data_IF_446845478385
#
_entry.id   IF_446845478385
#
_cell.length_a   1.000
_cell.length_b   1.000
_cell.length_c   1.000
_cell.angle_alpha   90.00
_cell.angle_beta   90.00
_cell.angle_gamma   90.00
#
_symmetry.space_group_name_H-M   'P 1'
#
loop_
_entity.id
_entity.type
_entity.pdbx_description
1 polymer ?
#
# COMPACT_ATOMS: atom_id res chain seq x y z
N UNK A 1 6.05 -56.59 13.64
CA UNK A 1 5.48 -55.12 12.99
C UNK A 1 5.71 -53.71 14.09
N UNK A 2 6.89 -53.19 13.96
CA UNK A 2 7.12 -51.64 14.87
C UNK A 2 6.67 -50.36 13.88
N UNK A 3 5.69 -49.86 14.10
CA UNK A 3 5.49 -48.84 13.71
C UNK A 3 6.15 -47.92 13.71
N UNK A 4 7.13 -47.41 12.68
CA UNK A 4 7.73 -46.11 12.76
C UNK A 4 7.10 -44.74 12.22
N UNK A 5 6.64 -44.14 13.52
CA UNK A 5 6.24 -42.68 13.27
C UNK A 5 7.48 -41.86 12.52
N UNK A 6 7.33 -41.43 11.39
CA UNK A 6 7.50 -40.38 9.92
C UNK A 6 7.33 -38.88 10.66
N UNK A 7 8.24 -38.66 11.66
CA UNK A 7 8.08 -37.18 12.76
C UNK A 7 7.91 -36.29 10.77
N UNK A 8 7.52 -36.15 9.63
CA UNK A 8 7.49 -35.21 9.19
C UNK A 8 7.99 -33.55 10.06
N UNK A 9 9.51 -33.54 9.93
CA UNK A 9 9.34 -31.96 10.28
C UNK A 9 9.22 -31.18 9.32
N UNK A 10 8.18 -30.51 10.22
CA UNK A 10 7.71 -29.28 9.29
C UNK A 10 8.70 -28.14 9.55
N UNK A 11 9.56 -27.90 8.73
CA UNK A 11 10.90 -26.45 8.78
C UNK A 11 9.59 -25.98 8.41
N UNK A 12 9.40 -24.46 8.87
CA UNK A 12 8.74 -23.61 8.75
C UNK A 12 9.09 -22.95 7.23
N UNK A 13 8.83 -22.79 6.62
CA UNK A 13 9.11 -22.57 4.85
C UNK A 13 9.15 -20.79 5.28
N UNK A 14 10.02 -20.31 6.00
CA UNK A 14 10.28 -18.87 5.74
C UNK A 14 10.09 -18.55 4.52
N UNK A 15 9.13 -17.77 4.09
CA UNK A 15 9.13 -16.94 2.69
C UNK A 15 10.01 -15.76 3.07
N UNK A 16 10.64 -15.79 2.01
CA UNK A 16 11.88 -14.48 1.73
C UNK A 16 11.59 -13.89 0.59
N UNK A 17 11.55 -12.98 -0.37
CA UNK A 17 12.02 -12.32 -1.85
C UNK A 17 13.06 -12.69 -2.34
N UNK A 18 13.42 -12.77 -3.11
CA UNK A 18 14.22 -13.49 -3.72
C UNK A 18 15.14 -12.56 -4.37
N UNK A 19 14.44 -10.76 -4.81
CA UNK A 19 15.04 -9.91 -5.17
C UNK A 19 15.84 -8.96 -4.31
N UNK A 20 16.91 -8.23 -5.04
CA UNK A 20 18.01 -7.85 -4.24
C UNK A 20 17.47 -5.98 -4.96
N UNK A 21 16.61 -5.47 -4.05
CA UNK A 21 15.87 -4.02 -4.05
C UNK A 21 17.15 -2.65 -3.91
N UNK A 22 18.55 -3.31 -3.50
CA UNK A 22 19.35 -2.33 -3.36
C UNK A 22 19.88 -2.22 -5.24
N UNK A 23 19.83 -2.98 -6.39
CA UNK A 23 19.93 -2.97 -7.15
C UNK A 23 18.79 -2.38 -8.20
N UNK A 24 19.01 -0.82 -8.74
CA UNK A 24 17.85 -0.47 -9.38
C UNK A 24 16.81 -0.81 -10.96
N UNK A 25 17.71 -1.80 -11.45
CA UNK A 25 16.96 -2.71 -11.99
C UNK A 25 15.49 -3.53 -11.63
N UNK A 26 15.35 -3.38 -10.60
CA UNK A 26 14.36 -4.09 -9.50
C UNK A 26 13.38 -3.06 -9.32
N UNK A 27 13.73 -1.92 -10.03
CA UNK A 27 12.05 -1.17 -10.23
C UNK A 27 11.97 -0.84 -11.13
N UNK A 28 10.55 -0.08 -11.58
CA UNK A 28 10.01 0.17 -12.56
C UNK A 28 10.41 1.88 -13.01
N UNK A 29 10.08 2.46 -11.78
CA UNK A 29 10.64 3.88 -11.54
C UNK A 29 11.72 3.99 -9.97
N UNK A 30 12.44 4.72 -9.89
CA UNK A 30 13.11 5.06 -8.77
C UNK A 30 14.03 6.72 -9.03
N UNK A 31 13.98 7.48 -8.14
CA UNK A 31 14.69 8.52 -8.31
C UNK A 31 16.08 8.14 -9.38
N UNK A 32 17.01 7.53 -8.47
CA UNK A 32 18.43 7.26 -9.17
C UNK A 32 18.52 6.77 -10.21
N UNK A 33 17.19 5.94 -10.75
CA UNK A 33 17.33 5.56 -12.20
C UNK A 33 17.78 6.18 -13.76
N UNK A 34 19.13 5.42 -14.03
CA UNK A 34 19.41 6.58 -15.23
C UNK A 34 18.31 6.78 -16.26
N UNK A 35 17.89 5.61 -16.44
CA UNK A 35 16.34 6.02 -17.37
C UNK A 35 15.56 5.76 -16.63
N UNK A 36 14.89 7.43 -16.36
CA UNK A 36 13.64 7.06 -15.00
C UNK A 36 12.18 8.28 -16.35
N UNK A 37 11.56 7.04 -17.14
CA UNK A 37 10.66 7.93 -17.99
C UNK A 37 9.32 8.67 -17.12
N UNK A 38 9.00 8.38 -15.92
CA UNK A 38 8.55 8.95 -15.35
C UNK A 38 8.44 10.40 -14.67
N UNK A 39 9.88 11.02 -14.66
CA UNK A 39 10.87 11.99 -14.22
C UNK A 39 10.68 13.08 -15.52
N UNK A 40 10.58 13.12 -16.58
CA UNK A 40 10.47 13.34 -18.39
C UNK A 40 8.98 13.24 -18.38
N UNK A 41 7.94 12.83 -17.98
CA UNK A 41 6.29 12.33 -18.34
C UNK A 41 5.88 13.71 -18.17
N UNK A 42 5.01 14.25 -19.22
CA UNK A 42 4.31 15.26 -19.26
C UNK A 42 3.16 15.26 -18.28
N UNK A 43 2.82 15.41 -17.11
CA UNK A 43 1.84 15.18 -16.16
C UNK A 43 0.88 16.35 -16.78
N UNK A 44 0.89 17.28 -17.47
CA UNK A 44 -0.34 17.99 -17.65
C UNK A 44 -1.22 17.74 -18.45
N UNK A 45 -2.13 17.89 -17.77
CA UNK A 45 -3.65 17.04 -17.97
C UNK A 45 -4.51 18.27 -19.16
N UNK A 46 -5.01 17.70 -20.52
CA UNK A 46 -5.35 18.12 -21.58
C UNK A 46 -7.10 18.09 -21.43
N UNK A 47 -7.78 18.95 -20.74
CA UNK A 47 -9.55 19.00 -20.49
C UNK A 47 -9.41 18.88 -22.13
N UNK A 48 -10.23 17.87 -22.31
CA UNK A 48 -10.74 17.82 -23.99
C UNK A 48 -12.66 18.11 -23.48
N UNK A 49 -12.97 19.23 -24.42
CA UNK A 49 -14.44 19.56 -24.78
C UNK A 49 -15.04 18.64 -25.69
N UNK A 50 -16.68 18.70 -25.46
CA UNK A 50 -17.70 18.05 -25.97
C UNK A 50 -17.32 18.16 -27.48
N UNK A 51 -16.25 18.64 -27.85
CA UNK A 51 -16.67 18.36 -29.87
C UNK A 51 -14.97 17.92 -30.08
N UNK A 52 -14.53 17.28 -29.09
CA UNK A 52 -12.89 16.74 -28.82
C UNK A 52 -12.10 17.81 -29.21
N UNK A 53 -11.88 18.66 -28.72
CA UNK A 53 -10.97 19.67 -29.05
C UNK A 53 -10.18 19.94 -27.21
N UNK A 54 -8.89 20.33 -27.31
CA UNK A 54 -8.48 20.76 -26.42
C UNK A 54 -9.01 22.33 -25.98
N UNK A 55 -9.79 22.11 -24.67
CA UNK A 55 -10.26 23.32 -24.09
C UNK A 55 -9.23 24.13 -23.14
N UNK A 56 -9.16 23.40 -22.07
CA UNK A 56 -7.75 23.63 -21.74
C UNK A 56 -6.53 23.11 -21.19
N UNK A 57 -5.32 23.21 -20.40
CA UNK A 57 -4.40 22.57 -20.07
C UNK A 57 -4.48 22.76 -18.54
N UNK A 58 -4.21 21.61 -17.81
CA UNK A 58 -3.94 21.93 -16.08
C UNK A 58 -2.59 21.51 -15.94
N UNK A 59 -1.79 22.75 -15.75
CA UNK A 59 -0.85 22.58 -15.37
C UNK A 59 -0.18 21.68 -13.84
N UNK A 60 0.74 20.58 -13.90
CA UNK A 60 0.89 19.90 -12.66
C UNK A 60 2.61 19.19 -12.61
N UNK A 61 3.14 20.23 -11.80
CA UNK A 61 4.53 20.02 -11.62
C UNK A 61 5.22 18.28 -11.88
N UNK A 62 6.23 17.61 -12.75
CA UNK A 62 6.66 16.74 -11.86
C UNK A 62 7.93 16.98 -11.01
N UNK A 63 7.22 16.33 -9.61
CA UNK A 63 8.51 16.09 -9.17
C UNK A 63 9.09 14.14 -8.98
N UNK A 64 9.09 13.57 -9.69
CA UNK A 64 9.33 12.50 -9.45
C UNK A 64 10.56 11.85 -9.13
N UNK A 65 11.63 13.10 -9.05
CA UNK A 65 13.33 12.98 -9.00
C UNK A 65 13.27 14.10 -7.96
N UNK A 66 12.50 15.23 -7.42
CA UNK A 66 12.81 15.85 -6.51
C UNK A 66 12.50 15.61 -4.91
N UNK A 67 13.26 15.99 -4.07
CA UNK A 67 12.86 15.58 -3.24
C UNK A 67 12.31 17.07 -2.20
N UNK A 68 11.02 16.72 -2.00
CA UNK A 68 10.21 18.02 -1.67
C UNK A 68 9.84 17.72 -0.41
N UNK A 69 10.33 16.85 0.70
CA UNK A 69 9.88 16.32 1.99
C UNK A 69 8.52 15.08 1.91
N UNK A 70 8.34 14.70 0.86
CA UNK A 70 7.29 13.96 0.25
C UNK A 70 7.68 12.95 -0.49
N UNK A 71 7.85 11.43 -0.55
CA UNK A 71 7.71 10.66 -1.40
C UNK A 71 6.33 9.52 -1.74
N UNK A 72 6.04 8.89 -2.87
CA UNK A 72 5.73 8.08 -3.35
C UNK A 72 5.51 6.74 -3.33
N UNK A 73 5.42 5.70 -2.62
CA UNK A 73 5.44 4.23 -2.98
C UNK A 73 4.56 3.70 -3.56
N UNK A 74 4.65 3.57 -5.13
CA UNK A 74 3.37 3.37 -5.97
C UNK A 74 3.21 1.25 -6.26
N UNK A 75 2.64 0.71 -6.26
CA UNK A 75 2.12 -0.44 -6.37
C UNK A 75 1.00 -0.59 -7.47
N UNK A 76 1.62 -1.00 -8.96
CA UNK A 76 0.88 -1.88 -9.79
C UNK A 76 -0.24 -3.19 -9.88
N UNK A 77 -1.39 -2.78 -10.62
CA UNK A 77 -2.66 -4.56 -10.69
C UNK A 77 -2.03 -5.17 -11.24
N UNK A 78 -2.43 -6.36 -10.99
CA UNK A 78 -2.03 -7.64 -11.79
C UNK A 78 -2.07 -7.64 -13.66
N UNK A 79 -0.79 -7.48 -14.10
CA UNK A 79 -0.63 -7.65 -15.50
C UNK A 79 0.27 -8.89 -15.61
N UNK A 80 -0.66 -9.42 -16.14
CA UNK A 80 0.00 -10.93 -16.50
C UNK A 80 -0.15 -11.76 -18.00
N UNK A 81 0.48 -11.45 -18.98
CA UNK A 81 -0.16 -12.11 -20.53
C UNK A 81 -0.30 -13.94 -19.96
N UNK A 82 -1.35 -14.48 -20.07
CA UNK A 82 -1.39 -15.95 -20.21
C UNK A 82 -1.27 -16.55 -19.05
N UNK A 83 -1.35 -16.11 -17.92
CA UNK A 83 -0.96 -16.56 -16.41
C UNK A 83 -1.85 -17.99 -15.90
N UNK A 84 -1.04 -18.75 -14.88
CA UNK A 84 -1.69 -20.17 -15.28
C UNK A 84 -2.73 -19.28 -13.88
N UNK A 85 -3.93 -20.61 -14.54
CA UNK A 85 -5.46 -20.51 -13.47
C UNK A 85 -5.11 -21.14 -12.48
N UNK A 86 -4.11 -21.46 -11.53
CA UNK A 86 -4.26 -21.46 -9.89
C UNK A 86 -3.45 -20.90 -9.26
N UNK A 87 -3.74 -20.90 -8.21
CA UNK A 87 -2.82 -19.89 -7.63
C UNK A 87 -1.33 -20.07 -7.23
N UNK A 88 -0.84 -19.28 -8.17
CA UNK A 88 0.87 -19.30 -7.74
C UNK A 88 1.37 -17.95 -8.25
N UNK A 89 2.70 -17.57 -8.03
CA UNK A 89 3.70 -16.29 -7.95
C UNK A 89 4.11 -16.61 -9.66
N UNK A 90 3.97 -15.57 -10.16
CA UNK A 90 5.00 -15.26 -11.63
C UNK A 90 6.28 -14.75 -11.37
N UNK A 91 7.25 -14.92 -11.95
CA UNK A 91 8.43 -14.38 -11.66
C UNK A 91 8.50 -12.70 -12.47
N UNK A 92 9.45 -12.41 -12.08
CA UNK A 92 9.41 -10.87 -12.67
C UNK A 92 10.41 -10.77 -14.42
N UNK A 93 10.65 -11.58 -14.48
CA UNK A 93 11.46 -11.86 -15.84
C UNK A 93 10.55 -12.96 -16.80
N UNK A 94 9.31 -13.00 -16.38
CA UNK A 94 8.35 -13.60 -17.03
C UNK A 94 7.20 -12.30 -16.91
N UNK A 95 7.39 -11.46 -16.93
CA UNK A 95 6.30 -10.42 -16.88
C UNK A 95 6.83 -9.42 -17.97
N UNK A 96 5.85 -8.89 -18.61
CA UNK A 96 5.94 -8.02 -19.84
C UNK A 96 5.55 -6.21 -19.08
N UNK A 97 7.55 -5.66 -18.56
CA UNK A 97 8.12 -5.07 -18.01
C UNK A 97 7.68 -3.50 -19.22
N UNK A 98 7.37 -3.38 -19.66
CA UNK A 98 6.41 -1.65 -21.04
C UNK A 98 5.38 -2.45 -21.04
N UNK A 99 4.76 -3.36 -20.98
CA UNK A 99 3.40 -3.38 -20.41
C UNK A 99 2.96 -2.61 -19.05
N UNK A 100 3.95 -3.06 -17.89
CA UNK A 100 3.43 -2.37 -16.79
C UNK A 100 3.68 -1.07 -16.46
N UNK A 101 5.19 -1.11 -17.22
CA UNK A 101 5.63 0.61 -17.23
C UNK A 101 4.59 1.74 -17.08
N UNK A 102 3.85 0.87 -18.45
CA UNK A 102 2.58 2.01 -19.42
C UNK A 102 1.79 1.93 -18.12
N UNK A 103 1.12 1.07 -17.02
CA UNK A 103 -0.39 1.04 -15.94
C UNK A 103 0.28 2.16 -15.38
N UNK A 104 1.57 1.70 -14.95
CA UNK A 104 2.18 2.29 -14.19
C UNK A 104 1.62 4.38 -14.51
N UNK A 105 2.24 4.32 -15.89
CA UNK A 105 2.08 6.05 -16.10
C UNK A 105 0.76 6.45 -15.94
N UNK A 106 -0.39 5.43 -16.58
CA UNK A 106 -1.75 5.47 -16.85
C UNK A 106 -2.11 5.71 -15.62
N UNK A 107 -1.85 5.22 -14.53
CA UNK A 107 -2.89 5.17 -13.07
C UNK A 107 -2.41 6.04 -11.84
N UNK A 108 -0.80 5.66 -12.26
CA UNK A 108 0.16 6.26 -11.19
C UNK A 108 0.73 7.26 -11.12
N UNK A 109 1.19 8.12 -12.74
CA UNK A 109 2.18 9.34 -13.18
C UNK A 109 1.86 10.59 -11.99
N UNK A 110 0.36 10.94 -11.79
CA UNK A 110 0.17 11.85 -11.21
C UNK A 110 0.44 12.35 -10.06
N UNK A 111 0.69 10.97 -9.11
CA UNK A 111 1.00 10.81 -8.03
C UNK A 111 2.76 12.03 -7.45
N UNK A 112 2.76 11.47 -8.95
CA UNK A 112 4.67 11.97 -8.64
C UNK A 112 4.46 13.41 -8.90
N UNK A 113 3.55 14.25 -8.79
CA UNK A 113 3.35 15.69 -8.55
C UNK A 113 3.88 16.06 -7.10
N UNK A 114 3.83 14.98 -6.33
CA UNK A 114 3.96 15.44 -4.60
C UNK A 114 5.29 15.06 -4.58
N UNK A 115 6.41 14.16 -5.39
CA UNK A 115 7.80 14.32 -4.75
C UNK A 115 8.40 12.87 -5.29
N UNK A 116 9.59 12.40 -4.43
CA UNK A 116 10.09 11.14 -5.05
C UNK A 116 9.38 10.13 -5.75
N UNK A 117 9.17 9.65 -6.66
CA UNK A 117 8.07 8.36 -6.89
C UNK A 117 9.18 7.25 -7.07
N UNK A 118 8.91 6.25 -6.03
CA UNK A 118 9.23 4.65 -6.04
C UNK A 118 8.13 3.69 -6.37
N UNK A 119 8.50 2.70 -7.79
CA UNK A 119 7.61 1.48 -7.54
C UNK A 119 8.58 0.76 -7.89
N UNK A 120 8.41 -0.72 -7.30
CA UNK A 120 9.37 -1.60 -7.01
C UNK A 120 8.55 -2.49 -7.99
N UNK A 121 9.48 -3.48 -8.94
CA UNK A 121 9.21 -4.52 -9.85
C UNK A 121 8.64 -5.53 -8.82
N UNK A 122 8.08 -6.43 -8.52
CA UNK A 122 7.59 -7.36 -7.62
C UNK A 122 7.08 -8.80 -8.34
N UNK A 123 7.03 -10.09 -8.06
CA UNK A 123 6.21 -10.93 -8.48
C UNK A 123 5.09 -11.34 -8.51
N UNK A 124 4.15 -11.19 -9.05
CA UNK A 124 3.06 -11.10 -9.04
C UNK A 124 1.81 -12.48 -8.96
N UNK A 125 1.21 -12.35 -7.75
CA UNK A 125 0.54 -13.49 -7.93
C UNK A 125 -0.77 -13.57 -8.97
N UNK A 126 -1.52 -15.22 -9.27
CA UNK A 126 -1.89 -14.96 -10.28
C UNK A 126 -3.22 -14.47 -10.17
N UNK A 127 -4.30 -14.34 -10.77
CA UNK A 127 -5.75 -14.05 -10.60
C UNK A 127 -6.30 -15.06 -10.02
N UNK A 128 -6.32 -16.06 -9.73
CA UNK A 128 -6.86 -17.04 -9.24
C UNK A 128 -6.54 -17.21 -7.25
N UNK A 129 -5.27 -16.23 -7.18
CA UNK A 129 -5.37 -16.19 -5.85
C UNK A 129 -6.28 -15.37 -4.93
N UNK A 130 -7.13 -14.60 -6.04
CA UNK A 130 -8.76 -13.97 -5.76
C UNK A 130 -9.61 -14.45 -6.04
N UNK A 131 -9.65 -15.13 -6.71
CA UNK A 131 -10.87 -16.00 -7.08
C UNK A 131 -11.53 -16.95 -6.75
N UNK A 132 -10.91 -17.61 -5.89
CA UNK A 132 -11.39 -18.76 -4.87
C UNK A 132 -11.95 -20.06 -5.63
N UNK A 133 -12.45 -20.37 -7.04
CA UNK A 133 -13.05 -21.29 -7.50
C UNK A 133 -12.18 -22.07 -7.76
N UNK A 134 -12.18 -23.64 -7.07
CA UNK A 134 -11.52 -24.64 -6.87
C UNK A 134 -10.09 -24.83 -6.48
N UNK A 135 -9.43 -23.83 -5.14
CA UNK A 135 -8.41 -23.86 -4.89
C UNK A 135 -8.82 -23.86 -3.25
N UNK A 136 -7.73 -23.98 -2.44
CA UNK A 136 -7.72 -23.93 -0.95
C UNK A 136 -7.53 -23.11 -0.46
N UNK A 137 -7.81 -22.04 0.75
CA UNK A 137 -7.60 -21.04 1.21
C UNK A 137 -5.66 -20.63 1.47
N UNK A 138 -4.99 -21.95 1.57
CA UNK A 138 -3.73 -21.79 1.88
C UNK A 138 -3.20 -21.60 1.16
N UNK A 139 -3.50 -22.69 -0.40
CA UNK A 139 -2.38 -22.20 -1.75
C UNK A 139 -3.36 -20.61 -1.91
N UNK A 140 -4.00 -20.05 -1.65
CA UNK A 140 -3.72 -18.69 -2.51
C UNK A 140 -3.53 -17.95 -1.50
N UNK A 141 -3.17 -18.27 -0.05
CA UNK A 141 -2.73 -17.11 1.33
C UNK A 141 -1.20 -17.39 0.49
N UNK A 142 -0.97 -18.56 0.35
CA UNK A 142 0.69 -18.56 0.23
C UNK A 142 1.33 -18.03 -0.82
N UNK A 143 0.22 -18.30 -2.22
CA UNK A 143 1.04 -17.02 -3.42
C UNK A 143 0.48 -15.34 -3.29
N UNK A 144 0.01 -15.04 -2.26
CA UNK A 144 -0.25 -13.54 -1.57
C UNK A 144 0.86 -13.22 -0.68
N UNK A 145 1.34 -14.07 0.28
CA UNK A 145 2.39 -14.07 1.10
C UNK A 145 3.81 -14.12 0.21
N UNK A 146 3.87 -14.75 -0.70
CA UNK A 146 4.84 -14.74 -1.38
C UNK A 146 4.91 -13.83 -2.25
N UNK A 147 4.06 -13.15 -2.48
CA UNK A 147 4.35 -11.90 -3.18
C UNK A 147 4.55 -10.63 -2.60
N UNK A 148 3.49 -11.04 -1.85
CA UNK A 148 4.01 -9.77 -0.36
C UNK A 148 5.39 -9.53 0.21
N UNK A 149 6.29 -11.08 0.00
CA UNK A 149 7.70 -10.81 0.65
C UNK A 149 8.73 -9.99 -0.21
N UNK A 150 8.06 -9.44 -1.86
CA UNK A 150 8.97 -9.10 -2.10
C UNK A 150 8.59 -7.48 -2.33
N UNK A 151 7.40 -7.49 -2.26
CA UNK A 151 6.84 -5.90 -1.31
C UNK A 151 7.90 -5.33 -0.34
N UNK A 152 7.47 -6.01 0.60
CA UNK A 152 8.13 -6.11 1.92
C UNK A 152 9.88 -5.56 1.57
N UNK A 153 9.87 -6.34 0.80
CA UNK A 153 11.94 -5.89 1.18
C UNK A 153 11.80 -5.30 0.28
N UNK A 154 10.97 -4.25 -1.02
CA UNK A 154 11.09 -3.17 -1.46
C UNK A 154 11.02 -1.92 -0.90
N UNK A 155 9.99 -2.38 -0.02
CA UNK A 155 9.82 -1.02 1.06
C UNK A 155 10.61 -0.52 1.99
N UNK A 156 11.14 -2.08 3.01
CA UNK A 156 12.53 -1.61 3.51
C UNK A 156 13.68 -0.95 3.07
N UNK A 157 13.89 -1.66 2.05
CA UNK A 157 14.94 -1.25 0.98
C UNK A 157 14.58 0.58 1.00
N UNK A 158 13.50 1.19 0.38
CA UNK A 158 13.54 1.99 0.91
C UNK A 158 13.59 3.00 1.64
N UNK A 159 12.94 2.35 2.77
CA UNK A 159 12.45 3.02 3.76
C UNK A 159 13.83 3.18 4.75
N UNK A 160 15.02 2.62 4.90
CA UNK A 160 16.07 1.99 5.36
C UNK A 160 17.21 3.14 4.43
N UNK A 161 16.89 3.76 3.65
CA UNK A 161 18.30 3.77 2.38
C UNK A 161 18.05 4.77 1.51
N UNK A 162 16.49 5.60 1.29
CA UNK A 162 15.86 6.83 0.28
C UNK A 162 15.45 7.77 0.94
N UNK A 163 14.19 6.46 1.93
CA UNK A 163 13.15 7.88 2.45
C UNK A 163 13.40 8.82 3.20
N UNK A 164 14.92 8.89 4.14
CA UNK A 164 15.47 9.66 5.12
C UNK A 164 14.51 10.77 5.96
N UNK A 165 13.58 9.70 6.46
CA UNK A 165 12.42 10.61 7.37
C UNK A 165 11.42 11.64 6.50
N UNK A 166 11.18 11.69 5.04
CA UNK A 166 10.09 12.13 3.83
C UNK A 166 8.84 11.41 4.34
N UNK A 167 7.51 12.31 4.46
CA UNK A 167 6.13 12.20 5.13
C UNK A 167 6.30 11.24 3.93
N UNK A 168 5.28 9.69 3.33
CA UNK A 168 4.86 8.74 2.45
C UNK A 168 3.31 9.04 2.22
N UNK A 169 3.33 8.70 0.99
CA UNK A 169 2.16 8.86 0.12
C UNK A 169 2.10 7.15 -0.08
N UNK A 170 0.89 6.46 0.47
CA UNK A 170 1.30 4.85 -0.23
C UNK A 170 -0.26 4.81 -0.63
N UNK A 171 0.28 4.54 -2.47
CA UNK A 171 -1.03 4.60 -3.32
C UNK A 171 -0.79 2.70 -4.33
N UNK A 172 -2.02 2.47 -4.48
CA UNK A 172 -2.09 1.15 -5.64
C UNK A 172 -3.26 1.04 -6.25
N UNK A 173 -3.35 0.23 -7.11
CA UNK A 173 -4.43 -0.24 -7.67
C UNK A 173 -4.27 -2.45 -7.84
N UNK A 174 -5.96 -2.56 -7.16
CA UNK A 174 -6.08 -4.06 -7.35
C UNK A 174 -5.51 -4.88 -6.58
N UNK A 175 -4.42 -5.74 -7.02
CA UNK A 175 -3.23 -6.51 -6.27
C UNK A 175 -2.29 -6.08 -5.31
N UNK A 176 -1.95 -4.37 -6.15
CA UNK A 176 -1.07 -3.71 -5.74
C UNK A 176 -1.84 -2.98 -4.28
N UNK A 177 -2.79 -2.45 -4.41
CA UNK A 177 -3.74 -2.18 -3.39
C UNK A 177 -3.59 -2.81 -2.17
N UNK A 178 -3.78 -4.45 -2.33
CA UNK A 178 -4.08 -5.16 -1.61
C UNK A 178 -2.99 -5.69 -0.95
N UNK A 179 -1.50 -5.34 -1.92
CA UNK A 179 -0.06 -5.49 -0.83
C UNK A 179 0.01 -4.58 0.04
N UNK A 180 0.04 -3.30 -0.70
CA UNK A 180 -0.43 -2.32 0.53
C UNK A 180 -1.24 -2.31 1.55
N UNK A 181 -2.35 -3.08 1.47
CA UNK A 181 -2.98 -2.57 2.76
C UNK A 181 -2.53 -4.28 3.90
N UNK A 182 -1.35 -4.94 3.18
CA UNK A 182 -0.99 -5.95 4.47
C UNK A 182 0.53 -5.41 4.55
N UNK A 183 1.13 -4.49 3.80
CA UNK A 183 2.46 -3.43 4.15
C UNK A 183 1.78 -2.23 5.11
N UNK A 184 0.98 -1.85 5.23
CA UNK A 184 0.23 -0.73 5.97
C UNK A 184 0.06 -1.92 7.69
N UNK A 185 -0.66 -2.89 7.58
CA UNK A 185 -0.90 -3.98 8.33
C UNK A 185 0.97 -4.13 9.23
N UNK A 186 1.76 -4.36 9.15
CA UNK A 186 2.68 -5.14 9.02
C UNK A 186 3.83 -3.95 9.52
N UNK A 187 3.93 -2.58 9.11
CA UNK A 187 4.94 -1.74 9.13
C UNK A 187 4.16 -0.40 10.19
N UNK A 188 3.26 0.10 9.64
CA UNK A 188 2.72 1.37 9.88
C UNK A 188 1.27 1.19 11.21
N UNK A 189 0.76 -0.28 10.96
CA UNK A 189 -0.46 -0.03 12.03
C UNK A 189 -0.25 0.00 13.84
N UNK A 190 0.93 -0.73 14.02
CA UNK A 190 1.50 -0.71 15.40
C UNK A 190 2.98 0.23 15.55
N UNK A 191 3.12 1.26 14.11
CA UNK A 191 4.47 1.84 14.36
C UNK A 191 3.64 3.03 14.79
N UNK A 192 3.63 4.23 15.74
CA UNK A 192 3.77 5.20 15.85
C UNK A 192 4.13 6.38 15.18
N UNK A 193 5.59 6.15 14.89
CA UNK A 193 6.46 6.89 14.34
C UNK A 193 5.82 6.92 12.57
N UNK A 194 6.05 5.66 12.31
CA UNK A 194 5.64 5.35 10.90
C UNK A 194 4.08 6.28 10.78
N UNK A 195 3.40 5.98 11.39
CA UNK A 195 1.71 6.72 11.18
C UNK A 195 1.99 8.27 11.01
N UNK A 196 2.98 8.57 11.55
CA UNK A 196 3.29 10.09 11.66
C UNK A 196 3.96 10.83 10.59
N UNK A 197 4.48 9.67 9.72
CA UNK A 197 4.71 9.99 8.60
C UNK A 197 3.68 9.91 7.37
N UNK A 198 2.82 9.23 7.43
CA UNK A 198 1.58 8.66 6.78
C UNK A 198 1.07 10.15 5.72
N UNK A 199 1.08 10.29 5.34
CA UNK A 199 0.08 11.60 4.37
C UNK A 199 -1.52 10.66 4.72
N UNK A 200 -1.30 9.32 3.25
CA UNK A 200 -2.32 9.17 3.01
C UNK A 200 -2.41 7.40 2.58
N UNK A 201 -3.04 6.89 2.58
CA UNK A 201 -2.97 5.74 1.38
C UNK A 201 -3.97 5.96 0.54
N UNK A 202 -3.96 5.43 -0.74
CA UNK A 202 -4.66 5.65 -1.40
C UNK A 202 -4.87 4.58 -2.50
N UNK A 203 -5.91 3.22 -1.71
CA UNK A 203 -5.83 1.97 -2.03
C UNK A 203 -7.06 1.69 -3.42
N UNK A 204 -7.10 1.44 -4.43
CA UNK A 204 -8.03 1.14 -5.48
C UNK A 204 -8.59 -0.33 -5.56
N UNK A 205 -9.61 -0.70 -5.72
CA UNK A 205 -9.69 -2.09 -6.21
C UNK A 205 -9.50 -3.31 -5.73
N UNK A 206 -8.92 -3.36 -4.18
CA UNK A 206 -8.53 -4.67 -3.52
C UNK A 206 -9.57 -5.71 -2.75
N UNK A 207 -10.81 -5.31 -3.07
CA UNK A 207 -11.75 -6.09 -2.65
C UNK A 207 -12.30 -5.68 -1.68
N UNK A 208 -12.61 -5.52 -0.42
CA UNK A 208 -13.35 -4.99 0.40
C UNK A 208 -12.71 -4.67 1.72
N UNK A 209 -13.26 -3.10 2.44
CA UNK A 209 -12.82 -2.89 3.58
C UNK A 209 -14.02 -2.88 4.61
N UNK A 210 -13.59 -3.38 5.56
CA UNK A 210 -14.72 -3.53 6.35
C UNK A 210 -14.38 -3.22 7.60
N UNK A 211 -15.48 -2.64 8.71
CA UNK A 211 -15.63 -2.10 10.01
C UNK A 211 -16.60 -2.53 11.17
N UNK A 212 -16.67 -2.87 11.87
CA UNK A 212 -17.66 -2.18 12.89
C UNK A 212 -18.75 -1.21 12.00
N UNK A 213 -20.07 -1.70 12.98
CA UNK A 213 -20.74 -0.18 12.74
C UNK A 213 -20.21 1.47 13.17
N UNK A 214 -20.60 2.26 12.72
CA UNK A 214 -20.03 3.69 13.40
C UNK A 214 -18.38 3.82 13.18
N UNK A 215 -17.70 2.66 13.34
CA UNK A 215 -16.39 2.60 13.42
C UNK A 215 -15.60 2.42 11.80
N UNK A 216 -14.35 3.12 11.86
CA UNK A 216 -13.21 3.39 10.70
C UNK A 216 -11.90 2.73 10.97
N UNK A 217 -11.92 2.00 11.98
CA UNK A 217 -10.91 1.42 12.13
C UNK A 217 -11.72 0.04 12.57
N UNK A 218 -10.52 -1.37 12.67
CA UNK A 218 -10.73 -2.41 13.79
C UNK A 218 -11.27 -3.33 12.52
N UNK A 219 -10.59 -3.26 11.23
CA UNK A 219 -10.86 -4.01 10.19
C UNK A 219 -9.51 -4.95 9.31
N UNK A 220 -9.42 -4.11 8.70
CA UNK A 220 -7.91 -4.53 8.33
C UNK A 220 -6.48 -4.16 9.07
N UNK A 221 -7.20 -2.79 9.45
CA UNK A 221 -6.02 -2.17 10.31
C UNK A 221 -6.92 -1.75 12.01
N UNK A 222 -6.00 -1.98 12.61
CA UNK A 222 -6.51 -1.57 14.26
C UNK A 222 -6.49 -0.30 14.56
N UNK A 223 -5.35 0.54 13.89
CA UNK A 223 -4.96 1.79 14.65
C UNK A 223 -5.14 2.77 13.61
N UNK A 224 -4.97 2.65 12.04
CA UNK A 224 -5.29 3.01 11.14
C UNK A 224 -6.30 2.96 10.48
N UNK A 225 -7.33 4.49 10.77
CA UNK A 225 -8.57 4.47 10.11
C UNK A 225 -8.68 4.79 8.52
N UNK A 226 -9.85 4.41 8.13
CA UNK A 226 -10.05 5.00 6.92
C UNK A 226 -10.50 6.88 7.40
N UNK A 227 -10.66 7.09 5.98
CA UNK A 227 -10.52 9.38 6.12
C UNK A 227 -12.17 9.31 6.30
N UNK A 228 -12.04 10.02 7.39
CA UNK A 228 -13.65 10.55 8.06
C UNK A 228 -13.31 12.17 7.65
N UNK A 229 -12.43 12.48 7.12
CA UNK A 229 -12.40 13.99 6.44
C UNK A 229 -11.23 14.37 5.43
N UNK A 230 -11.40 14.91 4.22
CA UNK A 230 -11.06 15.61 3.39
C UNK A 230 -8.91 16.06 3.64
N UNK A 231 -9.13 16.24 4.46
CA UNK A 231 -7.71 17.46 5.12
C UNK A 231 -6.93 16.64 6.50
N UNK A 232 -7.56 15.46 6.79
CA UNK A 232 -6.67 14.58 8.11
C UNK A 232 -5.62 13.65 7.34
N UNK A 233 -4.78 13.50 8.23
CA UNK A 233 -3.41 12.74 7.41
C UNK A 233 -3.58 11.54 8.57
N UNK A 234 -2.72 10.47 7.82
CA UNK A 234 -2.47 9.11 8.23
C UNK A 234 -3.51 8.42 8.26
N UNK A 235 -4.97 8.52 7.00
CA UNK A 235 -5.95 8.09 7.08
C UNK A 235 -5.96 7.46 5.71
N UNK A 236 -6.53 6.31 5.45
CA UNK A 236 -6.78 5.42 4.68
C UNK A 236 -8.02 5.85 3.46
N UNK A 237 -7.81 6.11 2.01
CA UNK A 237 -8.61 6.01 0.99
C UNK A 237 -9.26 4.81 0.54
N UNK A 238 -10.41 4.39 0.12
CA UNK A 238 -10.57 2.92 -0.65
C UNK A 238 -11.69 3.38 -1.50
N UNK A 239 -11.37 2.70 -2.23
CA UNK A 239 -12.92 2.64 -3.33
C UNK A 239 -13.19 1.13 -4.53
N UNK A 240 -14.25 1.53 -4.94
CA UNK A 240 -14.23 0.45 -6.23
C UNK A 240 -15.46 1.18 -6.59
N UNK A 241 -15.32 1.18 -8.32
CA UNK A 241 -16.31 1.98 -8.86
C UNK A 241 -17.13 0.88 -9.62
N UNK A 242 -18.88 1.23 -9.88
CA UNK A 242 -19.33 0.64 -10.27
C UNK A 242 -20.71 1.61 -11.27
N UNK A 243 -21.22 0.50 -11.94
CA UNK A 243 -22.28 1.30 -12.91
C UNK A 243 -23.61 1.63 -12.04
N UNK A 244 -24.18 2.83 -12.27
CA UNK A 244 -25.17 3.46 -11.92
C UNK A 244 -26.02 2.18 -11.98
N UNK A 245 -26.84 1.79 -13.24
CA UNK A 245 -27.98 0.80 -13.16
C UNK A 245 -27.82 -0.39 -13.23
N UNK A 246 -26.83 -0.85 -12.13
CA UNK A 246 -26.41 -2.27 -12.02
C UNK A 246 -26.70 -1.99 -10.03
N UNK A 247 -27.45 -3.06 -9.77
CA UNK A 247 -26.76 -3.45 -8.14
C UNK A 247 -25.53 -3.51 -8.02
N UNK A 248 -25.12 -3.43 -6.92
CA UNK A 248 -23.70 -3.91 -6.42
C UNK A 248 -23.52 -5.22 -6.45
N UNK A 249 -22.37 -5.66 -6.82
CA UNK A 249 -23.02 -7.66 -6.84
C UNK A 249 -22.15 -7.97 -5.08
N UNK A 250 -23.06 -9.22 -4.55
CA UNK A 250 -23.42 -9.53 -3.52
C UNK A 250 -21.24 -9.48 -3.35
N UNK A 251 -20.88 -9.59 -1.47
CA UNK A 251 -19.60 -9.98 -1.25
C UNK A 251 -18.91 -11.22 -1.86
N UNK A 252 -18.14 -11.32 -2.69
CA UNK A 252 -17.23 -12.65 -3.12
C UNK A 252 -16.44 -13.25 -2.03
N UNK A 253 -17.81 -14.70 -1.09
CA UNK A 253 -16.86 -14.69 -0.02
C UNK A 253 -15.51 -15.23 -0.01
N UNK A 254 -14.89 -15.84 -1.20
CA UNK A 254 -13.87 -15.89 -1.71
C UNK A 254 -12.75 -15.05 -1.02
N UNK A 255 -13.13 -13.49 -1.24
CA UNK A 255 -11.99 -12.93 -1.43
C UNK A 255 -10.90 -13.06 -0.16
N UNK A 256 -9.67 -12.55 -0.38
CA UNK A 256 -8.45 -12.88 0.82
C UNK A 256 -9.18 -12.06 2.52
N UNK A 257 -10.24 -11.10 2.20
CA UNK A 257 -10.37 -10.59 3.52
C UNK A 257 -11.34 -11.61 3.93
N UNK A 258 -11.53 -12.86 4.23
CA UNK A 258 -11.99 -14.07 4.50
C UNK A 258 -11.20 -15.07 4.87
N UNK A 259 -9.83 -15.03 4.56
CA UNK A 259 -8.91 -15.93 4.43
C UNK A 259 -8.08 -15.85 5.94
N UNK A 260 -8.35 -17.09 6.55
CA UNK A 260 -8.02 -17.04 8.47
C UNK A 260 -6.52 -16.90 8.15
N UNK A 261 -6.03 -17.80 6.89
CA UNK A 261 -4.48 -17.94 7.14
C UNK A 261 -3.50 -16.39 6.80
N UNK A 262 -4.17 -15.29 5.94
CA UNK A 262 -3.64 -14.37 6.38
C UNK A 262 -3.99 -13.37 7.68
N UNK A 263 -4.67 -13.65 8.50
CA UNK A 263 -4.73 -13.60 9.37
C UNK A 263 -3.82 -14.09 10.67
N UNK A 264 -3.59 -15.29 10.59
CA UNK A 264 -2.76 -15.88 11.09
C UNK A 264 -1.47 -15.69 10.76
N UNK A 265 -0.96 -15.01 9.66
CA UNK A 265 -0.20 -14.70 9.28
C UNK A 265 0.54 -12.87 9.69
N UNK A 266 -0.44 -12.34 10.54
CA UNK A 266 -0.02 -11.41 10.82
C UNK A 266 -0.33 -9.76 10.02
N UNK A 267 -0.74 -10.13 8.69
CA UNK A 267 -0.65 -9.62 7.51
C UNK A 267 -2.18 -8.73 7.09
N UNK A 268 -2.86 -8.99 8.14
CA UNK A 268 -4.58 -8.46 8.24
C UNK A 268 -4.91 -8.82 9.61
N UNK A 269 -5.46 -8.08 10.52
CA UNK A 269 -5.72 -8.00 11.66
C UNK A 269 -6.84 -8.72 12.15
N UNK A 270 -7.97 -8.95 11.31
CA UNK A 270 -9.15 -9.76 11.39
C UNK A 270 -9.87 -10.61 10.06
N UNK A 271 -10.77 -11.68 10.08
CA UNK A 271 -11.28 -11.67 8.96
C UNK A 271 -12.46 -10.88 9.27
N UNK A 272 -13.57 -10.81 7.76
CA UNK A 272 -14.75 -9.77 7.66
C UNK A 272 -15.32 -10.95 8.75
N UNK A 273 -16.67 -10.29 8.69
CA UNK A 273 -17.95 -11.17 9.30
C UNK A 273 -19.06 -10.36 8.96
N UNK A 274 -19.93 -10.76 7.77
CA UNK A 274 -21.19 -10.80 7.05
C UNK A 274 -22.06 -9.86 7.63
N UNK A 275 -22.29 -10.84 9.13
CA UNK A 275 -23.40 -9.92 10.50
C UNK A 275 -23.40 -8.88 10.96
N UNK A 276 -21.90 -8.18 11.57
CA UNK A 276 -21.90 -7.50 12.16
C UNK A 276 -20.96 -6.44 11.46
N UNK A 277 -20.06 -6.51 10.32
CA UNK A 277 -19.33 -6.13 9.59
C UNK A 277 -20.17 -4.82 8.95
N UNK A 278 -19.65 -3.61 8.07
CA UNK A 278 -20.19 -2.60 7.25
C UNK A 278 -18.55 -2.42 6.39
N UNK A 279 -18.91 -2.89 5.16
CA UNK A 279 -18.37 -2.38 4.19
C UNK A 279 -18.08 -0.99 3.97
N UNK A 280 -16.68 0.00 3.84
CA UNK A 280 -16.45 0.71 3.84
C UNK A 280 -15.44 1.18 2.25
N UNK A 281 -15.80 2.96 2.22
CA UNK A 281 -15.22 3.05 1.03
C UNK A 281 -14.95 4.44 1.21
N UNK A 282 -14.17 5.22 0.40
CA UNK A 282 -14.38 6.89 0.88
C UNK A 282 -15.72 7.17 0.34
N UNK A 283 -16.32 8.17 0.81
CA UNK A 283 -17.44 8.77 0.31
C UNK A 283 -17.34 10.51 0.72
N UNK A 284 -16.35 11.00 0.95
CA UNK A 284 -15.85 12.40 1.67
C UNK A 284 -15.29 13.02 0.23
N UNK A 285 -15.36 13.03 -0.51
CA UNK A 285 -15.73 13.78 -2.01
C UNK A 285 -17.45 13.49 -2.58
N UNK A 286 -17.33 12.29 -2.59
CA UNK A 286 -18.30 12.50 -3.45
C UNK A 286 -19.51 11.64 -2.25
N UNK A 287 -20.60 12.41 -1.86
CA UNK A 287 -21.78 11.92 -0.73
C UNK A 287 -22.63 10.91 -1.74
N UNK A 288 -23.67 10.82 -0.97
CA UNK A 288 -25.13 9.82 -1.78
C UNK A 288 -25.51 10.85 -2.66
N UNK A 289 -25.32 12.13 -2.54
CA UNK A 289 -25.91 12.66 -3.62
C UNK A 289 -25.50 12.44 -5.10
N UNK A 290 -26.18 12.34 -6.65
CA UNK A 290 -25.44 12.62 -7.88
C UNK A 290 -25.20 14.16 -7.96
N UNK A 291 -24.02 13.58 -8.41
CA UNK A 291 -23.18 14.75 -8.84
C UNK A 291 -22.44 14.86 -9.86
N UNK A 292 -22.14 16.09 -11.00
CA UNK A 292 -21.15 15.71 -12.22
C UNK A 292 -19.71 15.87 -11.53
N UNK A 293 -19.03 14.27 -12.27
CA UNK A 293 -17.97 13.71 -12.03
C UNK A 293 -16.29 15.30 -12.81
N UNK A 294 -15.74 15.09 -11.71
CA UNK A 294 -14.83 15.88 -11.97
C UNK A 294 -13.70 15.72 -12.46
N UNK A 295 -13.31 15.71 -14.18
CA UNK A 295 -12.74 15.19 -14.53
C UNK A 295 -12.55 14.00 -14.42
N UNK A 296 -12.94 13.13 -15.65
CA UNK A 296 -12.19 11.04 -15.98
C UNK A 296 -10.85 11.27 -16.47
N UNK A 297 -10.34 11.16 -15.84
CA UNK A 297 -8.62 11.47 -16.68
C UNK A 297 -7.99 9.68 -16.86
N UNK A 298 -7.63 9.86 -17.76
CA UNK A 298 -6.99 8.76 -18.77
C UNK A 298 -5.92 9.31 -20.07
N UNK A 299 -4.85 8.09 -20.04
CA UNK A 299 -3.66 8.71 -21.17
C UNK A 299 -4.20 8.72 -22.36
N UNK A 300 -3.49 9.56 -23.12
CA UNK A 300 -4.37 10.43 -24.09
C UNK A 300 -3.98 8.84 -25.38
N UNK A 301 -3.13 8.20 -24.42
CA UNK A 301 -2.62 7.36 -26.13
C UNK A 301 -3.68 6.20 -26.78
N UNK A 302 -4.97 6.50 -25.39
CA UNK A 302 -5.78 5.95 -25.65
C UNK A 302 -7.01 6.20 -26.92
N UNK A 303 -7.12 7.14 -27.18
CA UNK A 303 -7.95 8.57 -28.05
C UNK A 303 -7.26 9.40 -28.75
N UNK A 304 -5.80 9.53 -28.20
CA UNK A 304 -5.24 10.53 -29.65
C UNK A 304 -5.97 11.68 -29.90
N UNK A 305 -6.49 12.33 -28.82
CA UNK A 305 -7.24 14.21 -28.71
C UNK A 305 -6.22 15.23 -28.37
N UNK A 306 -5.09 14.86 -27.53
CA UNK A 306 -4.07 15.82 -27.06
C UNK A 306 -2.51 15.77 -28.02
N UNK A 307 -2.04 16.00 -29.11
CA UNK A 307 -0.86 15.54 -29.48
C UNK A 307 0.17 16.02 -28.82
N UNK A 308 0.36 16.80 -27.94
CA UNK A 308 1.50 17.42 -27.11
C UNK A 308 0.67 17.23 -25.99
N UNK A 309 0.16 15.89 -25.36
CA UNK A 309 0.17 16.12 -23.45
C UNK A 309 -0.13 14.29 -23.97
N UNK A 310 0.70 13.72 -22.57
CA UNK A 310 0.47 12.74 -22.24
C UNK A 310 -1.16 12.09 -21.94
N UNK A 311 -2.11 12.92 -21.03
CA UNK A 311 -2.98 13.06 -20.27
C UNK A 311 -4.10 13.81 -20.40
N UNK A 312 -5.00 13.01 -20.71
CA UNK A 312 -6.51 13.57 -20.89
C UNK A 312 -7.43 13.81 -19.92
N UNK A 313 -8.38 14.93 -19.53
CA UNK A 313 -9.70 14.67 -19.33
C UNK A 313 -10.96 15.08 -19.72
N UNK A 314 -11.85 13.95 -19.14
CA UNK A 314 -13.31 14.37 -19.66
C UNK A 314 -13.69 14.90 -18.40
N UNK A 315 -14.48 16.45 -18.56
CA UNK A 315 -14.83 16.95 -17.67
C UNK A 315 -16.42 16.99 -17.74
N UNK A 316 -17.35 16.24 -16.41
CA UNK A 316 -18.84 16.80 -16.80
C UNK A 316 -19.22 15.32 -17.69
N UNK A 317 -18.59 14.22 -17.78
CA UNK A 317 -19.03 13.39 -18.82
C UNK A 317 -19.93 12.35 -18.15
N UNK A 318 -19.47 11.88 -16.84
CA UNK A 318 -20.63 11.47 -16.06
C UNK A 318 -20.86 11.96 -14.72
N UNK A 319 -21.95 11.59 -13.94
CA UNK A 319 -22.61 11.74 -13.00
C UNK A 319 -21.75 10.86 -12.09
N UNK A 320 -21.43 11.09 -10.81
CA UNK A 320 -20.78 10.18 -9.34
C UNK A 320 -21.63 10.31 -8.26
N UNK A 321 -21.93 9.37 -7.36
CA UNK A 321 -22.33 9.27 -6.05
C UNK A 321 -21.74 8.32 -5.59
N UNK A 322 -21.44 8.27 -4.16
CA UNK A 322 -21.50 7.70 -3.13
C UNK A 322 -22.52 6.40 -3.10
N UNK A 323 -22.83 4.94 -3.61
CA UNK A 323 -23.26 4.35 -3.43
C UNK A 323 -23.79 3.20 -2.69
N UNK A 324 -24.83 3.13 -1.80
CA UNK A 324 -24.87 2.35 -0.42
C UNK A 324 -26.02 1.12 -0.70
N UNK A 325 -26.12 0.15 -0.55
CA UNK A 325 -27.33 -0.76 -0.93
C UNK A 325 -27.56 -1.53 0.21
N UNK A 326 -26.43 -2.33 0.89
CA UNK A 326 -26.93 -2.61 2.36
C UNK A 326 -25.68 -2.23 3.66
N UNK A 327 -25.39 -3.14 4.80
CA UNK A 327 -24.04 -3.23 5.29
C UNK A 327 -22.77 -3.14 4.59
N UNK A 328 -22.70 -4.39 3.33
CA UNK A 328 -21.95 -4.93 3.03
C UNK A 328 -21.97 -4.57 1.02
N UNK A 329 -22.71 -3.94 0.77
CA UNK A 329 -22.72 -3.47 -0.59
C UNK A 329 -22.91 -1.96 -0.52
N UNK A 330 -21.24 -1.89 -0.99
CA UNK A 330 -20.98 -0.48 -1.19
C UNK A 330 -20.12 -0.12 -2.66
N UNK A 331 -20.38 1.40 -3.34
CA UNK A 331 -19.15 1.49 -4.29
C UNK A 331 -19.41 2.75 -4.61
N UNK A 332 -18.47 3.30 -5.40
CA UNK A 332 -18.98 4.27 -6.19
C UNK A 332 -19.52 3.96 -7.47
N UNK A 333 -20.48 4.96 -7.45
CA UNK A 333 -21.43 4.78 -8.38
C UNK A 333 -21.26 5.83 -9.51
N UNK A 334 -21.06 5.54 -11.29
CA UNK A 334 -21.09 6.28 -12.04
C UNK A 334 -22.13 6.35 -13.05
N UNK A 335 -22.83 7.05 -13.69
CA UNK A 335 -23.67 7.27 -14.30
C UNK A 335 -23.38 8.21 -15.71
N UNK A 336 -23.64 7.46 -17.20
CA UNK A 336 -23.46 8.44 -18.08
C UNK A 336 -23.70 9.51 -18.35
N UNK A 337 -24.10 10.76 -18.91
CA UNK A 337 -24.64 12.00 -18.55
C UNK A 337 -24.76 12.11 -20.39
N UNK A 338 -26.18 11.24 -20.78
CA UNK A 338 -26.34 11.53 -22.05
C UNK A 338 -27.04 12.54 -22.32
N UNK A 339 -26.02 13.57 -23.91
CA UNK A 339 -26.33 14.21 -24.58
C UNK A 339 -25.46 14.09 -26.15
N UNK A 340 -26.32 15.06 -27.28
CA UNK A 340 -26.67 14.10 -28.58
C UNK A 340 -25.61 15.32 -29.24
N UNK A 341 -24.93 15.91 -28.48
CA UNK A 341 -23.86 17.21 -28.85
C UNK A 341 -22.03 16.63 -28.18
N UNK A 342 -22.43 15.58 -27.45
CA UNK A 342 -21.15 15.34 -26.65
C UNK A 342 -20.50 14.01 -27.39
N UNK A 343 -19.52 14.47 -28.43
CA UNK A 343 -18.83 13.60 -29.02
C UNK A 343 -17.81 12.65 -28.45
N UNK A 344 -17.53 12.85 -26.86
CA UNK A 344 -16.55 12.28 -25.91
C UNK A 344 -17.15 11.05 -25.70
N UNK A 345 -16.31 9.98 -25.88
CA UNK A 345 -16.62 8.32 -25.98
C UNK A 345 -17.01 8.21 -24.75
N UNK A 346 -18.03 7.32 -24.49
CA UNK A 346 -18.34 6.80 -23.49
C UNK A 346 -17.40 5.44 -22.82
N UNK A 347 -16.49 5.76 -22.13
CA UNK A 347 -15.79 4.61 -21.97
C UNK A 347 -16.40 3.30 -20.68
N UNK A 348 -17.31 3.56 -20.62
CA UNK A 348 -18.14 2.88 -19.35
C UNK A 348 -19.00 1.90 -19.61
N UNK A 349 -19.80 2.21 -20.83
CA UNK A 349 -20.40 0.94 -21.70
C UNK A 349 -19.88 -0.22 -22.48
N UNK A 350 -18.35 0.43 -22.82
CA UNK A 350 -17.23 -0.51 -23.16
C UNK A 350 -16.61 -1.45 -22.33
N UNK A 351 -16.99 -1.09 -21.04
CA UNK A 351 -16.38 -2.44 -19.87
C UNK A 351 -17.22 -3.70 -20.11
N UNK A 352 -16.73 -4.74 -20.87
CA UNK A 352 -17.58 -5.57 -20.82
C UNK A 352 -17.49 -6.67 -19.12
N UNK A 353 -18.13 -7.54 -19.26
CA UNK A 353 -17.75 -8.40 -17.78
C UNK A 353 -16.31 -9.53 -17.79
N UNK A 354 -15.98 -9.40 -17.10
CA UNK A 354 -14.55 -9.69 -17.10
C UNK A 354 -14.54 -11.01 -16.40
N UNK A 355 -13.79 -12.39 -16.20
CA UNK A 355 -13.69 -13.50 -15.75
C UNK A 355 -13.51 -13.50 -14.22
N UNK A 356 -13.06 -12.40 -13.94
CA UNK A 356 -12.74 -11.71 -12.67
C UNK A 356 -14.22 -10.75 -12.20
N UNK A 357 -14.37 -10.19 -13.04
CA UNK A 357 -15.20 -8.82 -12.19
C UNK A 357 -16.58 -9.16 -12.43
N UNK A 358 -17.91 -8.87 -11.52
CA UNK A 358 -19.10 -8.72 -12.10
C UNK A 358 -19.26 -8.10 -13.13
N UNK A 359 -20.58 -8.52 -13.49
CA UNK A 359 -21.00 -7.09 -14.40
C UNK A 359 -21.39 -5.73 -13.89
N UNK A 360 -20.80 -5.20 -14.45
CA UNK A 360 -21.23 -3.41 -13.75
C UNK A 360 -19.77 -3.04 -12.94
N UNK A 361 -19.03 -3.93 -12.67
CA UNK A 361 -17.50 -3.58 -12.32
C UNK A 361 -16.99 -2.56 -13.09
N UNK A 362 -16.11 -1.65 -12.53
CA UNK A 362 -15.50 -0.52 -13.86
C UNK A 362 -13.91 -0.67 -12.59
N UNK A 363 -13.45 -1.81 -12.01
CA UNK A 363 -12.18 -1.96 -11.60
C UNK A 363 -11.52 -1.38 -12.10
N UNK A 364 -10.87 -1.16 -13.92
CA UNK A 364 -9.97 -1.10 -14.33
C UNK A 364 -9.80 0.42 -14.59
N UNK A 365 -10.98 1.08 -14.28
CA UNK A 365 -11.64 2.65 -14.37
C UNK A 365 -11.22 3.19 -13.30
N UNK A 366 -10.94 2.56 -12.05
CA UNK A 366 -11.15 2.94 -10.63
C UNK A 366 -10.54 4.33 -10.57
N UNK A 367 -9.26 4.61 -11.33
CA UNK A 367 -8.38 5.60 -10.77
C UNK A 367 -8.82 6.71 -11.82
N UNK A 368 -8.97 6.20 -13.04
CA UNK A 368 -9.85 7.06 -14.20
C UNK A 368 -10.79 7.84 -13.78
N UNK A 369 -11.47 7.41 -12.65
CA UNK A 369 -12.66 8.08 -12.21
C UNK A 369 -12.68 8.71 -10.72
N UNK A 370 -11.32 8.48 -10.08
CA UNK A 370 -11.76 8.78 -8.52
C UNK A 370 -10.35 9.56 -8.50
N UNK A 371 -9.68 9.80 -9.36
CA UNK A 371 -8.00 9.96 -9.19
C UNK A 371 -7.92 11.72 -8.96
N UNK A 372 -8.60 12.58 -9.42
CA UNK A 372 -8.88 13.82 -9.30
C UNK A 372 -9.09 14.21 -7.85
N UNK A 373 -10.40 13.49 -7.30
CA UNK A 373 -10.69 13.47 -6.34
C UNK A 373 -9.71 13.49 -5.01
N UNK A 374 -8.64 12.15 -5.88
CA UNK A 374 -7.68 12.05 -4.43
C UNK A 374 -6.92 12.72 -5.04
N UNK A 375 -6.41 13.33 -5.80
CA UNK A 375 -5.46 14.37 -5.69
C UNK A 375 -5.93 15.94 -4.65
N UNK A 376 -7.09 16.15 -5.29
CA UNK A 376 -7.22 17.55 -4.14
C UNK A 376 -7.54 16.89 -2.99
N UNK A 377 -7.64 15.97 -2.56
CA UNK A 377 -7.59 15.55 -0.90
C UNK A 377 -6.08 15.63 -0.21
N UNK A 378 -5.66 15.26 -1.30
CA UNK A 378 -4.21 14.87 -0.53
C UNK A 378 -3.31 16.76 -0.70
N UNK A 379 -3.64 17.34 -1.89
CA UNK A 379 -3.50 18.72 -1.55
C UNK A 379 -4.03 19.28 -0.13
N UNK A 380 -5.30 18.88 -0.27
CA UNK A 380 -5.57 19.73 1.19
C UNK A 380 -5.16 19.42 2.31
N UNK A 381 -4.88 18.05 2.14
CA UNK A 381 -4.10 17.29 3.73
C UNK A 381 -2.56 17.88 3.87
N UNK A 382 -1.99 17.93 2.49
CA UNK A 382 -0.85 18.24 2.86
C UNK A 382 -0.25 19.50 3.39
N UNK A 383 -1.62 20.63 3.20
CA UNK A 383 -1.85 22.10 3.40
C UNK A 383 -2.35 22.04 5.15
N UNK A 384 -2.37 20.78 5.51
CA UNK A 384 -2.60 20.89 6.87
C UNK A 384 -1.60 20.15 7.75
N UNK A 385 -1.33 19.47 7.02
CA UNK A 385 0.20 18.16 7.92
C UNK A 385 1.44 18.65 7.70
N UNK A 386 1.37 19.84 7.11
CA UNK A 386 2.97 20.80 7.27
C UNK A 386 3.33 21.51 8.42
N UNK A 387 1.81 21.74 9.35
CA UNK A 387 2.57 22.34 10.83
C UNK A 387 3.08 21.11 11.38
N UNK A 388 3.99 20.90 11.27
CA UNK A 388 4.85 20.04 12.35
C UNK A 388 6.30 21.04 13.01
N UNK A 389 5.56 22.06 14.13
CA UNK A 389 6.69 22.80 14.88
C UNK A 389 7.61 21.39 15.39
N UNK A 390 8.99 22.36 15.31
CA UNK A 390 10.12 21.46 16.12
C UNK A 390 9.80 20.53 17.06
N UNK A 391 10.55 19.45 16.47
CA UNK A 391 11.03 18.96 17.76
C UNK A 391 10.66 19.04 19.57
N UNK A 392 10.30 17.75 20.34
CA UNK A 392 10.14 17.87 22.04
C UNK A 392 9.74 16.03 22.08
N UNK A 393 11.10 15.21 22.57
CA UNK A 393 10.75 14.28 23.75
C UNK A 393 9.32 13.05 23.89
N UNK A 394 10.44 12.07 23.52
CA UNK A 394 10.25 10.45 24.38
C UNK A 394 8.77 9.99 24.98
N UNK A 395 8.42 9.62 24.51
CA UNK A 395 7.03 8.34 24.53
C UNK A 395 7.76 7.19 26.05
N UNK A 396 6.55 6.64 26.80
CA UNK A 396 7.31 6.28 27.74
C UNK A 396 7.19 4.41 27.74
N UNK A 397 8.56 3.71 28.42
CA UNK A 397 9.01 2.62 27.95
C UNK A 397 8.20 1.35 29.47
N UNK A 398 6.94 1.83 29.03
CA UNK A 398 6.13 0.53 30.09
C UNK A 398 5.91 -0.65 29.86
N UNK A 399 6.95 -1.10 28.96
CA UNK A 399 6.54 -2.84 28.68
C UNK A 399 8.23 -3.52 28.10
N UNK A 400 9.44 -2.57 28.36
CA UNK A 400 10.87 -3.48 28.38
C UNK A 400 11.30 -2.94 29.98
N UNK A 401 11.45 -4.50 30.41
CA UNK A 401 12.37 -4.56 31.12
C UNK A 401 13.72 -3.88 31.23
N UNK A 402 14.07 -3.55 30.62
CA UNK A 402 15.86 -2.74 30.50
C UNK A 402 15.67 -1.79 29.93
N UNK A 403 16.43 -0.64 29.82
CA UNK A 403 16.80 0.07 29.43
C UNK A 403 18.35 0.21 28.70
N UNK A 404 18.39 1.03 27.88
CA UNK A 404 19.70 1.20 27.23
C UNK A 404 19.99 2.73 26.64
N UNK A 405 21.35 3.11 27.18
CA UNK A 405 21.93 4.22 27.59
C UNK A 405 23.45 3.96 27.29
N UNK A 406 22.92 4.79 25.77
CA UNK A 406 24.56 5.00 24.79
C UNK A 406 25.39 5.81 25.25
N UNK A 407 26.87 5.46 25.23
CA UNK A 407 27.98 6.57 25.71
C UNK A 407 28.71 6.27 23.71
N UNK A 408 28.01 7.90 22.90
CA UNK A 408 29.01 7.96 21.77
C UNK A 408 29.98 8.51 21.93
N UNK A 409 30.69 8.84 22.97
CA UNK A 409 32.35 9.43 23.14
C UNK A 409 33.11 8.41 23.41
N UNK A 410 32.36 6.96 23.95
CA UNK A 410 33.13 5.66 23.61
C UNK A 410 32.94 4.76 22.86
N UNK A 411 32.10 4.82 22.08
CA UNK A 411 31.60 3.76 21.07
C UNK A 411 30.79 2.21 22.01
N UNK A 412 30.10 3.22 22.75
CA UNK A 412 29.62 1.87 23.60
C UNK A 412 28.16 1.97 24.05
N UNK A 413 27.40 1.26 24.25
CA UNK A 413 26.35 1.49 24.66
C UNK A 413 25.82 0.55 26.44
N UNK A 414 25.32 0.59 27.48
CA UNK A 414 24.85 0.53 28.57
C UNK A 414 23.68 -0.50 28.02
N UNK A 415 23.13 -1.41 28.74
CA UNK A 415 22.17 -1.86 28.88
C UNK A 415 22.06 -2.24 29.98
N UNK A 416 20.75 -2.06 30.90
CA UNK A 416 20.49 -1.69 32.53
C UNK A 416 19.13 -2.55 32.83
N UNK A 417 19.42 -3.50 33.96
CA UNK A 417 17.41 -4.03 33.86
C UNK A 417 16.95 -3.30 35.24
N UNK A 418 15.70 -3.70 34.83
CA UNK A 418 15.01 -2.98 36.03
C UNK A 418 14.39 -3.42 37.49
N UNK A 419 15.37 -5.03 36.76
CA UNK A 419 15.57 -6.10 38.57
C UNK A 419 16.49 -6.54 38.59
N UNK A 420 16.95 -6.92 39.86
CA UNK A 420 18.36 -7.49 40.38
C UNK A 420 18.77 -8.84 39.64
N UNK A 421 19.79 -9.12 39.44
CA UNK A 421 20.19 -10.66 38.93
C UNK A 421 19.66 -11.71 39.75
N UNK A 422 19.70 -11.84 41.01
CA UNK A 422 19.16 -12.91 41.78
C UNK A 422 18.21 -13.00 42.03
N UNK A 423 16.71 -12.49 41.00
CA UNK A 423 15.30 -12.63 40.69
C UNK A 423 15.27 -12.99 39.27
N UNK A 424 14.71 -14.12 38.50
CA UNK A 424 14.55 -14.05 37.04
C UNK A 424 15.58 -14.91 36.41
N UNK A 425 15.00 -15.75 35.67
CA UNK A 425 16.22 -16.27 34.70
C UNK A 425 15.84 -15.67 33.39
N UNK A 426 16.82 -14.74 33.30
CA UNK A 426 16.77 -13.46 32.86
C UNK A 426 17.02 -13.82 30.74
N UNK A 427 16.92 -15.29 30.59
CA UNK A 427 17.34 -15.76 28.95
C UNK A 427 18.90 -15.56 28.58
N UNK A 428 18.59 -15.40 27.32
CA UNK A 428 20.23 -14.21 26.71
C UNK A 428 19.29 -13.03 26.19
N UNK A 429 20.39 -12.20 26.27
CA UNK A 429 20.21 -11.29 25.24
C UNK A 429 21.17 -11.27 23.70
N UNK A 430 20.30 -10.82 22.83
CA UNK A 430 21.60 -11.11 21.53
C UNK A 430 21.19 -9.81 21.04
N UNK A 431 22.20 -8.71 20.58
CA UNK A 431 22.49 -8.20 19.72
C UNK A 431 22.33 -8.24 18.72
N UNK A 432 21.94 -7.97 17.74
CA UNK A 432 21.78 -7.76 15.65
C UNK A 432 22.02 -6.80 15.18
N UNK A 433 22.83 -6.67 14.07
CA UNK A 433 22.94 -5.31 13.50
C UNK A 433 21.28 -5.03 12.30
N UNK A 434 21.14 -4.42 11.19
CA UNK A 434 20.21 -4.44 10.34
C UNK A 434 20.50 -5.52 9.54
N UNK A 435 21.02 -6.54 9.29
CA UNK A 435 21.18 -7.55 8.33
C UNK A 435 21.18 -8.91 8.51
N UNK A 436 20.43 -9.00 10.25
CA UNK A 436 20.08 -9.89 11.43
C UNK A 436 21.61 -10.27 11.88
N UNK A 437 22.33 -10.28 11.54
CA UNK A 437 24.13 -10.91 11.96
C UNK A 437 23.84 -10.54 13.61
N UNK A 438 23.96 -11.69 14.21
CA UNK A 438 24.31 -11.78 15.93
C UNK A 438 25.92 -10.97 15.98
N UNK A 439 25.62 -9.40 16.41
CA UNK A 439 27.07 -8.95 17.06
C UNK A 439 27.23 -9.62 18.32
N UNK A 440 26.57 -9.69 19.09
CA UNK A 440 27.05 -10.19 20.74
C UNK A 440 25.57 -11.04 21.38
N UNK A 441 26.05 -12.04 21.70
CA UNK A 441 25.03 -12.44 22.82
C UNK A 441 25.30 -13.07 23.47
N UNK A 442 24.84 -12.55 24.94
CA UNK A 442 25.33 -12.62 26.35
C UNK A 442 24.15 -12.48 27.43
N UNK A 443 23.98 -12.94 28.77
CA UNK A 443 23.27 -13.30 29.94
C UNK A 443 24.10 -12.11 30.98
N UNK A 444 23.14 -11.72 31.15
CA UNK A 444 23.45 -10.56 32.52
C UNK A 444 24.01 -11.28 33.78
N UNK A 445 24.76 -11.24 34.23
CA UNK A 445 26.08 -11.16 35.54
C UNK A 445 25.25 -10.52 36.64
N UNK A 446 25.46 -9.22 36.10
CA UNK A 446 25.17 -8.12 37.05
C UNK A 446 23.59 -6.94 36.40
N UNK A 447 23.38 -6.27 37.29
CA UNK A 447 22.28 -5.21 36.84
C UNK A 447 22.57 -4.21 35.29
N UNK A 448 23.97 -4.23 35.23
CA UNK A 448 24.24 -3.58 34.10
C UNK A 448 25.51 -4.46 32.98
N UNK A 449 25.44 -4.07 31.81
CA UNK A 449 26.32 -4.81 31.00
C UNK A 449 26.85 -3.42 29.96
N UNK A 450 27.87 -3.18 29.38
CA UNK A 450 28.29 -2.15 28.76
C UNK A 450 28.53 -3.36 27.21
N UNK A 451 28.39 -2.67 25.78
CA UNK A 451 28.32 -3.55 24.99
C UNK A 451 29.43 -2.29 23.82
N UNK A 452 30.31 -3.23 23.28
CA UNK A 452 31.53 -1.99 22.36
C UNK A 452 30.77 -2.24 21.21
N UNK A 453 30.45 -1.51 20.09
CA UNK A 453 30.03 -1.55 19.16
C UNK A 453 31.16 -0.51 17.83
N UNK A 454 31.54 -1.01 17.14
CA UNK A 454 32.74 -0.77 16.34
C UNK A 454 32.16 0.30 15.20
N UNK A 455 31.44 -0.27 14.83
CA UNK A 455 30.61 0.46 13.55
C UNK A 455 29.20 1.24 13.57
N UNK A 456 28.99 2.20 13.23
CA UNK A 456 28.05 3.12 13.31
C UNK A 456 26.68 2.33 12.45
N UNK A 457 25.83 2.87 12.99
CA UNK A 457 24.01 1.87 12.49
C UNK A 457 23.49 1.14 13.53
N UNK A 458 21.95 0.64 13.04
CA UNK A 458 21.53 0.49 14.38
C UNK A 458 21.28 -0.76 14.23
N UNK A 459 21.10 -1.05 15.87
CA UNK A 459 21.11 -2.50 16.26
C UNK A 459 20.02 -2.87 17.14
N UNK A 460 19.40 -4.10 17.48
CA UNK A 460 18.37 -4.55 18.19
C UNK A 460 18.86 -5.31 18.85
N UNK A 461 18.50 -5.20 19.99
CA UNK A 461 18.24 -5.74 21.20
C UNK A 461 17.54 -6.04 21.73
N UNK A 462 17.40 -8.07 21.24
CA UNK A 462 16.48 -9.01 21.73
C UNK A 462 16.73 -9.98 22.92
N UNK A 463 15.74 -9.78 23.79
CA UNK A 463 15.26 -10.53 24.86
C UNK A 463 14.64 -11.66 24.29
N UNK A 464 14.15 -12.38 25.19
CA UNK A 464 13.15 -13.23 25.64
C UNK A 464 11.68 -12.72 26.11
N UNK A 465 11.95 -11.12 26.76
CA UNK A 465 10.70 -10.72 26.84
C UNK A 465 10.76 -9.33 26.08
N UNK A 466 10.96 -8.97 24.99
CA UNK A 466 11.11 -7.84 24.22
C UNK A 466 12.45 -7.60 22.87
N UNK A 467 12.26 -6.63 22.71
CA UNK A 467 13.36 -5.70 21.96
C UNK A 467 13.51 -4.68 22.23
N UNK A 468 14.39 -3.65 21.82
CA UNK A 468 14.52 -2.13 21.51
C UNK A 468 15.77 -1.76 20.65
N UNK A 469 15.71 -0.66 19.69
CA UNK A 469 16.23 -0.49 19.24
C UNK A 469 17.74 0.62 19.35
N UNK A 470 18.71 0.11 19.52
CA UNK A 470 19.81 1.41 19.40
C UNK A 470 19.99 2.21 18.26
N UNK A 471 20.27 3.20 18.11
CA UNK A 471 20.93 3.91 16.85
C UNK A 471 22.74 4.14 17.80
N UNK A 472 23.74 3.59 16.89
CA UNK A 472 25.22 4.30 17.07
C UNK A 472 25.72 5.07 16.16
N UNK A 473 25.70 6.15 16.39
CA UNK A 473 25.34 7.41 15.38
C UNK A 473 27.68 7.88 15.37
#
# INVERSE_FOLDING_TARGET
MKYLFLFITCIPHIIYSQTDYGQLGNWYYHPDKFINFIENYDLDIAVINKNLEVDSVIQIENNAGNDTGIDVFWLHPTELTNPPFFPTVVPIEDQNTALIGAVILGQGALFAKYGRFYAPMYRQATPASFLGFGFSEESRAEALIETYSDVKAAFLHYLNNENNGNKIIIAGHSQGSFLLAMLLRDFFDDDPELREQLVTASLAGMGYVYSSYDEYAGGWWENIPLCTSSNECGCIHYWRSYKESLDIPDPNLNLPSYNPILVDSGLVYRTTNNVDDWFRQDSLYYGSMSRPLRYYIAPDASYNLAPNQNIIAFDSLYNARFKRESSLEVGLSLEYIEDANDLRPNDIDSTSASPIFSEGDLHVKDYHIYLWAILEQIDSKLENCSTISSVSDELPLDEIDFSVHPNPSRGTFTIRTKHPSTEFNQGAFTVINTLGQVVETFTMSSNEKVINIDDKGIYFIISKRGYTKIVVN
#
